data_IF_761337313287
#
_entry.id   IF_761337313287
#
_cell.length_a   1.000
_cell.length_b   1.000
_cell.length_c   1.000
_cell.angle_alpha   90.00
_cell.angle_beta   90.00
_cell.angle_gamma   90.00
#
_symmetry.space_group_name_H-M   'P 1'
#
loop_
_entity.id
_entity.type
_entity.pdbx_description
1 polymer ?
#
# COMPACT_ATOMS: atom_id res chain seq x y z
N UNK A 1 9.87 -22.13 -35.42
CA UNK A 1 9.85 -21.59 -34.22
C UNK A 1 9.38 -19.92 -33.86
N UNK A 2 7.92 -19.32 -34.52
CA UNK A 2 7.58 -18.53 -34.54
C UNK A 2 7.49 -17.49 -32.97
N UNK A 3 8.42 -16.59 -32.71
CA UNK A 3 8.34 -15.88 -31.53
C UNK A 3 7.28 -14.89 -31.56
N UNK A 4 6.58 -15.20 -30.99
CA UNK A 4 5.39 -13.84 -30.43
C UNK A 4 5.82 -12.81 -29.94
N UNK A 5 5.96 -11.83 -30.38
CA UNK A 5 6.75 -10.86 -29.50
C UNK A 5 4.91 -9.71 -29.37
N UNK A 6 4.14 -10.25 -28.39
CA UNK A 6 3.04 -9.43 -27.35
C UNK A 6 3.68 -8.04 -27.35
N UNK A 7 3.18 -7.11 -28.53
CA UNK A 7 3.73 -6.04 -28.03
C UNK A 7 2.42 -5.35 -26.91
N UNK A 8 3.33 -4.74 -26.06
CA UNK A 8 2.69 -3.76 -24.41
C UNK A 8 2.38 -2.79 -25.28
N UNK A 9 1.35 -2.16 -25.45
CA UNK A 9 0.72 -1.07 -25.95
C UNK A 9 0.52 -0.15 -24.67
N UNK A 10 1.32 1.12 -24.76
CA UNK A 10 1.03 1.73 -23.52
C UNK A 10 -0.31 2.87 -23.37
N UNK A 11 -0.92 1.67 -21.89
CA UNK A 11 -2.38 2.84 -21.57
C UNK A 11 -1.81 3.64 -21.38
N UNK A 12 -1.95 4.96 -22.02
CA UNK A 12 -2.12 6.22 -21.46
C UNK A 12 -3.30 6.32 -22.17
N UNK A 13 -4.20 6.87 -21.23
CA UNK A 13 -5.83 7.68 -22.13
C UNK A 13 -6.37 7.66 -20.66
N UNK A 14 -6.54 8.63 -20.28
CA UNK A 14 -7.35 9.81 -19.52
C UNK A 14 -7.08 11.47 -19.77
N UNK A 15 -7.52 11.78 -20.81
CA UNK A 15 -7.33 13.27 -21.38
C UNK A 15 -9.12 13.58 -21.77
N UNK A 16 -9.74 14.65 -21.53
CA UNK A 16 -10.33 15.49 -21.60
C UNK A 16 -11.52 15.08 -22.45
N UNK A 17 -12.83 15.46 -21.79
CA UNK A 17 -14.21 15.23 -22.12
C UNK A 17 -14.57 16.52 -21.03
N UNK A 18 -15.24 17.36 -21.62
CA UNK A 18 -16.30 18.81 -21.38
C UNK A 18 -17.86 18.33 -22.03
N UNK A 19 -18.68 18.46 -20.96
CA UNK A 19 -19.83 19.07 -21.20
C UNK A 19 -21.26 17.69 -21.36
N UNK A 20 -21.82 17.57 -20.73
CA UNK A 20 -23.26 17.69 -20.42
C UNK A 20 -24.42 17.25 -19.17
N UNK A 21 -25.17 18.27 -18.89
CA UNK A 21 -25.76 18.55 -17.50
C UNK A 21 -26.99 17.22 -17.33
N UNK A 22 -27.39 16.90 -16.14
CA UNK A 22 -28.28 16.64 -15.31
C UNK A 22 -29.40 15.78 -15.60
N UNK A 23 -30.33 15.33 -14.94
CA UNK A 23 -30.09 15.37 -12.91
C UNK A 23 -31.04 14.41 -12.62
N UNK A 24 -30.42 13.65 -11.26
CA UNK A 24 -31.20 13.32 -9.76
C UNK A 24 -31.80 12.35 -9.67
N UNK A 25 -32.38 11.27 -8.95
CA UNK A 25 -33.39 10.83 -7.69
C UNK A 25 -32.09 10.20 -7.13
N UNK A 26 -33.09 10.32 -5.54
CA UNK A 26 -32.75 9.91 -3.95
C UNK A 26 -32.86 8.21 -3.53
N UNK A 27 -32.63 7.26 -2.71
CA UNK A 27 -32.05 7.84 -1.53
C UNK A 27 -32.08 6.29 -0.28
N UNK A 28 -32.03 6.40 0.51
CA UNK A 28 -32.20 5.78 1.88
C UNK A 28 -31.41 4.31 1.95
N UNK A 29 -29.93 4.07 2.41
CA UNK A 29 -29.93 3.87 4.39
C UNK A 29 -29.99 2.40 4.32
N UNK A 30 -28.89 1.34 5.39
CA UNK A 30 -28.32 1.99 6.18
C UNK A 30 -27.57 0.42 6.57
N UNK A 31 -26.49 1.13 7.13
CA UNK A 31 -25.60 0.09 8.27
C UNK A 31 -24.76 -0.53 8.25
N UNK A 32 -23.39 -0.49 8.92
CA UNK A 32 -22.09 -0.70 8.94
C UNK A 32 -21.71 -1.48 9.18
N UNK A 33 -20.50 -2.19 9.01
CA UNK A 33 -19.70 -3.42 9.58
C UNK A 33 -18.38 -2.87 9.59
N UNK A 34 -17.21 -3.08 10.86
CA UNK A 34 -16.44 -2.65 10.88
C UNK A 34 -15.06 -2.55 10.70
N UNK A 35 -14.29 -1.02 10.45
CA UNK A 35 -13.03 -0.84 10.34
C UNK A 35 -11.81 -1.54 11.63
N UNK A 36 -10.89 -2.47 10.73
CA UNK A 36 -9.57 -2.78 11.51
C UNK A 36 -8.87 -1.51 11.81
N UNK A 37 -8.85 -1.00 13.04
CA UNK A 37 -7.46 -0.14 13.58
C UNK A 37 -6.10 0.10 13.11
N UNK A 38 -5.87 1.44 13.87
CA UNK A 38 -4.66 1.16 13.98
C UNK A 38 -3.98 0.95 14.97
N UNK A 39 -3.34 -0.41 15.20
CA UNK A 39 -3.10 -0.97 16.55
C UNK A 39 -1.35 -1.02 16.95
N UNK A 40 -1.55 -0.58 18.16
CA UNK A 40 0.09 -0.58 19.12
C UNK A 40 -0.04 -2.16 18.89
N UNK A 41 1.29 -3.19 18.81
CA UNK A 41 1.67 -4.42 18.78
C UNK A 41 2.51 -4.03 20.41
N UNK A 42 1.51 -4.78 21.26
CA UNK A 42 2.02 -5.01 22.70
C UNK A 42 3.08 -6.49 22.72
N UNK A 43 4.40 -6.24 22.64
CA UNK A 43 5.08 -7.41 23.02
C UNK A 43 5.63 -8.69 24.14
N UNK A 44 4.03 -8.28 24.86
CA UNK A 44 3.95 -9.64 25.79
C UNK A 44 4.39 -9.46 26.90
N UNK A 45 4.10 -7.96 27.57
CA UNK A 45 3.99 -7.98 29.01
C UNK A 45 2.63 -7.20 29.21
N UNK A 46 1.26 -8.41 29.16
CA UNK A 46 -0.11 -8.16 29.52
C UNK A 46 -0.11 -7.19 30.43
N UNK A 47 -0.78 -5.38 30.11
CA UNK A 47 -1.65 -4.75 30.46
C UNK A 47 -2.52 -4.40 29.24
N UNK A 48 -3.75 -4.67 29.19
CA UNK A 48 -4.36 -3.91 27.37
C UNK A 48 -5.01 -2.58 28.42
N UNK A 49 -3.67 -1.26 28.51
CA UNK A 49 -4.82 -0.19 28.99
C UNK A 49 -4.81 0.91 27.98
N UNK A 50 -5.67 1.05 27.27
CA UNK A 50 -6.13 2.14 26.39
C UNK A 50 -5.41 3.78 26.42
N UNK A 51 -3.86 3.52 26.31
CA UNK A 51 -2.82 4.82 26.42
C UNK A 51 -2.30 5.26 25.26
N UNK A 52 -2.98 6.49 24.79
CA UNK A 52 -3.19 6.59 23.09
C UNK A 52 -1.32 7.35 22.81
N UNK A 53 -0.84 6.66 23.34
CA UNK A 53 0.79 7.07 22.76
C UNK A 53 1.44 5.65 23.64
N UNK A 54 2.40 5.13 22.63
CA UNK A 54 3.07 3.79 22.71
C UNK A 54 4.19 3.84 24.03
N UNK A 55 4.56 3.28 24.25
CA UNK A 55 5.55 3.84 25.51
C UNK A 55 7.07 3.47 24.49
N UNK A 56 7.98 4.60 25.28
CA UNK A 56 9.38 4.47 23.98
C UNK A 56 9.83 3.48 23.84
N UNK A 57 10.06 3.24 22.35
CA UNK A 57 11.45 2.25 22.29
C UNK A 57 10.12 0.77 21.92
N UNK A 58 8.74 1.49 21.24
CA UNK A 58 7.89 0.25 20.92
C UNK A 58 7.54 0.26 19.32
N UNK A 59 7.16 -1.35 18.90
CA UNK A 59 6.79 -1.25 17.81
C UNK A 59 5.50 -1.00 17.11
N UNK A 60 5.04 0.15 16.24
CA UNK A 60 4.15 0.48 15.65
C UNK A 60 3.95 -0.08 14.48
N UNK A 61 2.93 -0.23 14.29
CA UNK A 61 2.57 -1.07 13.26
C UNK A 61 1.68 -0.01 12.23
N UNK A 62 1.51 0.30 10.83
CA UNK A 62 1.32 0.82 10.11
C UNK A 62 1.06 0.12 8.46
N UNK A 63 -0.36 0.66 8.16
CA UNK A 63 -0.64 -0.04 6.82
C UNK A 63 -0.62 0.68 5.90
N UNK A 64 0.75 1.37 5.71
CA UNK A 64 0.73 2.73 4.08
C UNK A 64 0.89 1.94 3.51
N UNK A 65 -0.41 2.51 2.55
CA UNK A 65 -0.91 2.51 0.89
C UNK A 65 -0.28 0.96 0.08
N UNK A 66 0.91 0.71 0.41
CA UNK A 66 1.54 -0.44 -0.53
C UNK A 66 2.08 -1.74 0.46
N UNK A 67 2.15 -1.23 1.22
CA UNK A 67 2.39 -2.57 2.15
C UNK A 67 2.34 -2.46 4.03
N UNK A 68 2.45 -3.29 4.70
CA UNK A 68 2.62 -3.32 6.12
C UNK A 68 4.00 -2.48 6.00
N UNK A 69 3.97 -1.54 7.25
CA UNK A 69 5.29 -0.80 7.81
C UNK A 69 5.07 -1.34 9.35
N UNK A 70 6.34 -1.58 9.64
CA UNK A 70 6.43 -2.02 11.05
C UNK A 70 7.91 -0.76 11.15
N UNK A 71 7.27 0.18 12.30
CA UNK A 71 8.08 1.32 12.94
C UNK A 71 8.98 0.99 14.22
N UNK A 72 9.82 1.59 14.74
CA UNK A 72 10.39 1.22 16.46
C UNK A 72 11.07 2.52 16.71
N UNK A 73 10.44 3.01 17.70
CA UNK A 73 10.91 4.69 17.69
C UNK A 73 9.94 4.49 19.03
N UNK A 74 10.40 6.08 19.98
CA UNK A 74 9.52 7.07 20.50
C UNK A 74 8.12 7.27 20.30
N UNK A 75 7.96 7.56 18.84
CA UNK A 75 6.51 8.09 18.07
C UNK A 75 6.76 7.90 16.24
N UNK A 76 5.80 7.79 15.73
CA UNK A 76 5.71 7.78 14.49
C UNK A 76 6.68 8.65 13.94
N UNK A 77 6.74 9.59 14.57
CA UNK A 77 7.01 10.45 13.60
C UNK A 77 8.81 10.92 14.16
N UNK A 78 8.85 10.23 14.86
CA UNK A 78 10.63 9.82 15.64
C UNK A 78 11.09 8.54 15.47
N UNK A 79 11.04 8.41 14.00
CA UNK A 79 11.23 6.42 13.88
C UNK A 79 12.95 6.14 13.99
N UNK A 80 13.09 5.52 15.10
CA UNK A 80 15.00 5.35 15.09
C UNK A 80 15.11 4.04 13.80
N UNK A 81 14.03 3.16 13.60
CA UNK A 81 13.73 2.25 13.14
C UNK A 81 12.92 1.66 12.09
N UNK A 82 12.84 1.39 10.68
CA UNK A 82 11.93 0.90 10.02
C UNK A 82 11.65 0.01 9.40
N UNK A 83 11.02 -1.16 8.91
CA UNK A 83 11.05 -2.52 7.78
C UNK A 83 9.47 -2.45 7.08
N UNK A 84 9.62 -1.68 5.98
CA UNK A 84 8.72 -2.19 4.58
C UNK A 84 9.00 -3.33 3.98
N UNK A 85 7.63 -3.59 3.54
CA UNK A 85 7.61 -4.36 1.85
C UNK A 85 7.76 -3.66 0.87
N UNK A 86 8.62 -3.91 -0.20
CA UNK A 86 8.02 -3.56 -1.35
C UNK A 86 7.99 -5.07 -2.42
N UNK A 87 6.98 -5.16 -2.40
CA UNK A 87 6.25 -6.31 -2.98
C UNK A 87 6.63 -6.19 -4.40
N UNK A 88 6.59 -4.72 -4.90
CA UNK A 88 7.21 -4.80 -6.66
C UNK A 88 8.91 -5.33 -6.77
N UNK A 89 9.51 -4.96 -5.95
CA UNK A 89 10.60 -5.28 -5.87
C UNK A 89 10.86 -6.41 -5.60
N UNK A 90 10.51 -7.53 -4.48
CA UNK A 90 10.38 -8.90 -4.26
C UNK A 90 11.23 -8.49 -3.09
N UNK A 91 11.36 -7.28 -2.29
CA UNK A 91 12.26 -6.85 -1.11
C UNK A 91 11.79 -6.21 0.15
N UNK A 92 12.49 -6.47 1.06
CA UNK A 92 12.27 -5.75 2.52
C UNK A 92 12.84 -4.95 2.26
N UNK A 93 12.83 -3.49 2.77
CA UNK A 93 13.47 -1.92 2.66
C UNK A 93 13.33 -2.12 4.05
N UNK A 94 14.44 -2.00 4.83
CA UNK A 94 14.77 -1.49 6.09
C UNK A 94 15.40 -0.07 5.86
N UNK A 95 15.18 0.98 6.90
CA UNK A 95 15.09 2.26 6.90
C UNK A 95 15.87 2.49 8.49
N UNK A 96 17.05 3.25 8.61
CA UNK A 96 17.51 3.74 9.50
C UNK A 96 18.15 5.57 9.59
N UNK A 97 17.94 6.02 10.16
CA UNK A 97 18.89 7.39 10.47
C UNK A 97 20.11 7.22 10.70
N UNK A 98 20.96 7.92 9.99
CA UNK A 98 21.89 7.86 9.96
C UNK A 98 22.74 8.70 8.75
N UNK A 99 24.18 8.72 8.68
CA UNK A 99 24.92 9.22 7.60
C UNK A 99 25.76 8.23 6.83
N UNK A 100 25.62 6.98 6.70
CA UNK A 100 26.11 5.88 6.07
C UNK A 100 25.63 5.61 4.63
N UNK A 101 26.13 4.92 3.76
CA UNK A 101 25.20 3.77 2.54
C UNK A 101 25.32 2.95 3.04
N UNK A 102 25.25 2.26 3.97
CA UNK A 102 25.55 0.70 4.04
C UNK A 102 24.08 0.56 5.48
N UNK A 103 23.60 -0.25 5.62
CA UNK A 103 22.53 -0.58 7.14
C UNK A 103 23.28 -2.10 7.26
N UNK A 104 24.21 -1.90 8.57
CA UNK A 104 24.69 -3.35 9.35
C UNK A 104 23.81 -3.84 10.35
N UNK A 105 23.30 -4.97 10.05
CA UNK A 105 22.09 -5.42 10.74
C UNK A 105 22.86 -6.56 11.53
N UNK A 106 23.39 -6.80 13.13
CA UNK A 106 23.32 -7.77 13.78
C UNK A 106 22.05 -8.64 14.48
N UNK A 107 22.04 -10.53 14.82
CA UNK A 107 21.47 -10.75 15.22
C UNK A 107 21.93 -11.26 16.60
N UNK A 108 21.12 -11.61 17.53
CA UNK A 108 21.44 -12.64 18.41
C UNK A 108 22.22 -13.68 18.04
N UNK A 109 23.04 -14.17 18.65
CA UNK A 109 24.37 -15.55 18.17
C UNK A 109 25.55 -15.17 17.46
N UNK A 110 26.03 -13.77 16.95
CA UNK A 110 27.14 -13.08 16.22
C UNK A 110 26.53 -12.79 14.61
N UNK A 111 25.80 -13.08 14.29
CA UNK A 111 24.83 -13.34 13.13
C UNK A 111 25.30 -11.51 12.25
N UNK A 112 25.93 -10.91 11.65
CA UNK A 112 25.77 -10.06 11.11
C UNK A 112 25.88 -9.73 9.79
N UNK A 113 25.29 -9.25 9.13
CA UNK A 113 25.00 -8.77 7.72
C UNK A 113 24.94 -7.10 7.22
N UNK A 114 25.96 -6.92 6.77
CA UNK A 114 25.67 -5.39 6.00
C UNK A 114 25.03 -5.36 4.29
N UNK A 115 24.36 -4.59 4.46
CA UNK A 115 22.91 -4.35 2.89
C UNK A 115 24.20 -2.93 2.85
N UNK A 116 24.27 -2.90 1.04
CA UNK A 116 23.71 -1.70 0.54
C UNK A 116 22.92 -0.97 0.97
N UNK A 117 23.03 0.65 1.01
CA UNK A 117 22.03 1.27 1.36
C UNK A 117 22.06 2.74 0.01
N UNK A 118 20.97 3.68 0.66
CA UNK A 118 21.08 4.76 -0.55
C UNK A 118 20.30 5.96 0.88
N UNK A 119 21.32 6.41 1.32
CA UNK A 119 20.67 7.84 2.35
C UNK A 119 20.18 8.97 1.01
N UNK A 120 18.53 9.00 2.06
CA UNK A 120 18.17 9.56 1.37
C UNK A 120 17.29 10.65 2.55
N UNK A 121 18.10 12.39 2.50
CA UNK A 121 17.60 13.14 3.78
C UNK A 121 18.17 12.46 4.92
N UNK A 122 19.21 11.89 4.99
CA UNK A 122 19.83 11.64 6.40
C UNK A 122 19.12 10.12 6.55
N UNK A 123 18.53 9.47 5.90
CA UNK A 123 17.61 8.14 6.53
C UNK A 123 18.37 7.27 5.38
N UNK A 124 19.17 6.05 5.80
CA UNK A 124 19.67 4.91 4.96
C UNK A 124 18.58 3.94 4.42
N UNK A 125 18.11 3.69 3.45
CA UNK A 125 17.29 2.50 3.10
C UNK A 125 17.97 1.43 1.97
N UNK A 126 17.99 0.43 2.98
CA UNK A 126 18.89 -0.55 2.58
C UNK A 126 17.57 -1.51 1.79
N UNK A 127 18.06 -2.25 1.03
CA UNK A 127 17.00 -3.16 0.46
C UNK A 127 17.48 -4.90 0.39
N UNK A 128 16.85 -5.67 0.98
CA UNK A 128 17.29 -7.14 1.35
C UNK A 128 15.79 -8.12 0.77
N UNK A 129 16.74 -8.66 -0.10
CA UNK A 129 15.71 -9.57 -1.17
C UNK A 129 14.59 -10.71 -0.62
N UNK A 130 13.26 -10.87 -0.64
CA UNK A 130 12.63 -11.59 0.50
C UNK A 130 13.22 -13.17 0.34
N UNK A 131 14.11 -13.64 -0.41
CA UNK A 131 14.60 -14.63 -0.92
C UNK A 131 15.94 -15.11 0.02
N UNK A 132 16.07 -14.01 0.80
CA UNK A 132 17.78 -13.63 1.42
C UNK A 132 17.34 -14.68 2.75
N UNK A 133 18.34 -15.24 2.80
CA UNK A 133 18.16 -16.18 4.39
C UNK A 133 18.55 -15.97 5.17
N UNK A 134 18.89 -14.85 5.55
CA UNK A 134 19.19 -13.44 6.73
C UNK A 134 17.70 -13.24 7.05
N UNK A 135 16.87 -12.87 6.33
CA UNK A 135 15.37 -12.39 6.84
C UNK A 135 14.82 -14.04 7.82
N UNK A 136 15.03 -14.58 7.82
CA UNK A 136 14.47 -16.25 8.49
C UNK A 136 14.73 -15.96 10.06
N UNK A 137 16.83 -15.20 9.89
CA UNK A 137 17.20 -14.68 11.30
C UNK A 137 16.71 -14.08 12.03
N UNK A 138 16.36 -12.90 11.30
CA UNK A 138 15.70 -12.00 12.00
C UNK A 138 14.37 -11.87 12.38
N UNK A 139 13.62 -13.13 11.78
CA UNK A 139 12.07 -13.72 12.24
C UNK A 139 12.19 -14.87 13.77
N UNK A 140 13.59 -15.51 14.07
CA UNK A 140 13.53 -16.15 14.55
C UNK A 140 12.91 -16.11 15.77
N UNK A 141 13.33 -16.91 17.30
CA UNK A 141 12.89 -16.57 18.38
C UNK A 141 13.20 -15.50 19.21
N UNK A 142 12.57 -14.88 20.30
CA UNK A 142 12.29 -13.62 20.81
C UNK A 142 14.04 -13.40 20.67
N UNK A 143 14.79 -12.60 20.54
CA UNK A 143 15.86 -12.08 20.66
C UNK A 143 15.74 -10.43 20.44
N UNK A 144 17.57 -9.66 20.25
CA UNK A 144 17.97 -8.10 19.92
C UNK A 144 18.44 -8.02 18.76
N UNK A 145 18.16 -7.31 17.76
CA UNK A 145 18.98 -7.31 16.43
C UNK A 145 19.61 -5.49 16.79
N UNK A 146 21.00 -5.50 16.26
CA UNK A 146 21.64 -4.29 16.40
C UNK A 146 21.46 -3.25 15.07
N UNK A 147 21.43 -2.12 15.10
CA UNK A 147 21.19 -1.88 13.54
C UNK A 147 21.60 -0.48 13.81
N UNK A 148 22.84 -0.37 12.45
CA UNK A 148 23.57 0.53 12.44
C UNK A 148 23.41 0.97 11.18
N UNK A 149 23.70 2.75 11.07
CA UNK A 149 23.97 3.30 9.16
C UNK A 149 25.11 4.57 9.53
N UNK A 150 25.89 3.27 9.64
CA UNK A 150 27.14 4.49 9.49
C UNK A 150 27.68 5.18 10.58
N UNK A 151 26.58 5.53 11.99
CA UNK A 151 26.35 5.95 13.43
C UNK A 151 26.30 4.59 14.50
N UNK A 152 25.78 5.20 15.73
CA UNK A 152 25.68 4.57 16.81
C UNK A 152 24.71 3.40 16.22
N UNK A 153 24.43 1.99 16.85
CA UNK A 153 23.74 0.92 16.79
C UNK A 153 22.46 1.34 17.35
N UNK A 154 21.16 0.88 17.44
CA UNK A 154 20.12 0.68 17.47
C UNK A 154 19.63 -0.44 18.11
N UNK A 155 19.90 -1.10 19.33
CA UNK A 155 18.98 -1.89 19.73
C UNK A 155 17.81 -2.18 19.78
N UNK A 156 16.76 -3.19 18.88
CA UNK A 156 15.71 -3.08 18.58
C UNK A 156 15.34 -4.56 18.67
N UNK A 157 14.04 -4.73 20.04
CA UNK A 157 13.74 -6.31 19.39
C UNK A 157 13.34 -6.75 18.33
N UNK A 158 13.65 -7.97 18.50
CA UNK A 158 13.14 -8.73 17.46
C UNK A 158 11.75 -9.06 17.75
N UNK A 159 10.66 -9.19 16.79
CA UNK A 159 9.34 -9.46 17.37
C UNK A 159 8.08 -9.90 16.26
N UNK A 160 7.06 -9.67 16.52
CA UNK A 160 5.88 -9.99 15.77
C UNK A 160 5.72 -9.11 14.68
N UNK A 161 5.65 -8.06 14.96
CA UNK A 161 6.21 -6.41 13.84
C UNK A 161 6.97 -6.99 12.73
N UNK A 162 7.88 -7.67 12.80
CA UNK A 162 9.12 -7.45 11.89
C UNK A 162 8.53 -9.05 10.84
N UNK A 163 8.34 -10.08 12.16
CA UNK A 163 7.68 -11.23 11.31
C UNK A 163 6.44 -11.11 10.54
N UNK A 164 5.80 -10.42 11.14
CA UNK A 164 4.44 -10.00 10.12
C UNK A 164 4.66 -9.20 8.66
N UNK A 165 5.66 -7.65 9.12
CA UNK A 165 6.16 -7.42 7.56
C UNK A 165 6.64 -8.78 6.51
N UNK A 166 7.40 -9.43 6.88
CA UNK A 166 8.42 -10.64 6.29
C UNK A 166 6.79 -11.26 5.49
N UNK A 167 6.26 -11.94 6.70
CA UNK A 167 4.75 -12.79 6.29
C UNK A 167 4.19 -12.30 4.81
N UNK A 168 3.83 -11.17 5.68
CA UNK A 168 2.35 -10.69 4.39
C UNK A 168 3.38 -10.43 3.03
N UNK A 169 4.70 -9.57 3.35
CA UNK A 169 5.42 -9.60 1.57
C UNK A 169 5.85 -11.06 1.00
N UNK A 170 6.28 -12.39 1.70
CA UNK A 170 6.20 -13.25 1.33
C UNK A 170 4.72 -14.20 0.42
N UNK A 171 4.08 -13.76 1.46
CA UNK A 171 2.66 -14.55 1.02
C UNK A 171 1.71 -12.94 1.02
N UNK A 172 1.74 -12.37 -0.32
CA UNK A 172 0.44 -11.12 -0.32
C UNK A 172 -0.54 -11.78 -0.55
N UNK A 173 -1.74 -11.33 0.37
CA UNK A 173 -3.15 -11.32 0.17
C UNK A 173 -3.46 -11.46 -1.27
N UNK A 174 -4.19 -12.12 -1.58
CA UNK A 174 -5.18 -12.45 -3.00
C UNK A 174 -5.83 -11.16 -2.97
N UNK A 175 -6.00 -10.89 -4.42
CA UNK A 175 -6.39 -9.37 -4.50
C UNK A 175 -8.19 -10.21 -4.50
N UNK A 176 -9.12 -9.18 -3.64
CA UNK A 176 -10.35 -9.85 -3.43
C UNK A 176 -10.78 -9.81 -4.87
N UNK A 177 -11.69 -11.64 -5.15
CA UNK A 177 -12.33 -11.72 -6.02
C UNK A 177 -13.93 -11.40 -5.17
N UNK A 178 -14.23 -10.90 -4.10
CA UNK A 178 -15.17 -10.81 -3.70
C UNK A 178 -15.07 -9.95 -2.66
N UNK A 179 -16.40 -8.59 -2.48
CA UNK A 179 -15.87 -7.90 -1.83
C UNK A 179 -17.07 -6.31 -1.69
N UNK A 180 -16.86 -5.46 -1.34
CA UNK A 180 -17.54 -4.05 -1.74
C UNK A 180 -16.64 -3.82 -2.50
N UNK A 181 -17.80 -3.51 -3.67
CA UNK A 181 -17.80 -3.41 -5.15
C UNK A 181 -18.12 -1.38 -5.39
N UNK A 182 -17.30 -0.84 -6.25
CA UNK A 182 -17.78 0.01 -6.62
C UNK A 182 -17.59 0.43 -8.31
N UNK A 183 -18.52 0.86 -8.90
CA UNK A 183 -18.90 0.26 -10.38
C UNK A 183 -19.40 1.58 -11.11
N UNK A 184 -18.64 2.03 -12.33
CA UNK A 184 -19.15 3.06 -13.06
C UNK A 184 -18.56 2.79 -14.44
N UNK A 185 -18.96 4.14 -16.04
CA UNK A 185 -18.52 3.48 -16.87
C UNK A 185 -17.67 5.26 -16.90
N UNK A 186 -16.84 4.67 -17.50
CA UNK A 186 -15.57 6.16 -17.99
C UNK A 186 -15.28 6.44 -19.68
N UNK A 187 -15.40 7.78 -19.82
CA UNK A 187 -15.23 7.69 -20.91
C UNK A 187 -13.80 6.95 -21.95
N UNK A 188 -13.40 7.02 -22.72
CA UNK A 188 -12.22 6.16 -23.76
C UNK A 188 -12.46 6.82 -24.73
N UNK A 189 -11.20 7.36 -25.45
CA UNK A 189 -10.88 7.69 -26.65
C UNK A 189 -11.11 7.06 -28.00
N UNK A 190 -10.75 5.82 -28.18
CA UNK A 190 -11.06 5.06 -28.73
C UNK A 190 -11.84 3.55 -29.08
N UNK A 191 -12.99 3.88 -28.06
CA UNK A 191 -13.98 2.96 -27.69
C UNK A 191 -15.08 3.64 -27.48
N UNK A 192 -16.29 2.99 -27.16
CA UNK A 192 -17.68 3.52 -26.59
C UNK A 192 -17.96 3.50 -25.37
N UNK A 193 -16.39 3.68 -24.48
CA UNK A 193 -16.47 3.11 -23.14
C UNK A 193 -16.14 2.48 -22.62
N UNK A 194 -15.28 2.79 -21.18
CA UNK A 194 -14.72 1.28 -20.13
C UNK A 194 -15.99 1.19 -18.76
N UNK A 195 -16.07 0.21 -18.77
CA UNK A 195 -16.85 -0.65 -17.88
C UNK A 195 -15.89 -0.72 -16.77
N UNK A 196 -15.41 0.04 -15.81
CA UNK A 196 -15.22 -0.03 -14.76
C UNK A 196 -15.94 -0.96 -13.25
N UNK A 197 -14.96 -1.51 -12.61
CA UNK A 197 -15.59 -2.17 -11.68
C UNK A 197 -14.23 -2.07 -10.72
N UNK A 198 -14.27 -1.57 -9.46
CA UNK A 198 -13.10 -1.91 -8.48
C UNK A 198 -13.82 -2.60 -7.20
N UNK A 199 -13.19 -3.53 -6.48
CA UNK A 199 -13.89 -4.56 -5.72
C UNK A 199 -12.71 -4.47 -4.39
N UNK A 200 -12.75 -4.45 -3.09
CA UNK A 200 -12.31 -4.22 -2.20
C UNK A 200 -12.52 -5.20 -1.10
N UNK A 201 -11.69 -5.94 -0.87
CA UNK A 201 -11.73 -6.89 0.58
C UNK A 201 -12.99 -6.60 1.72
N UNK A 202 -13.26 -5.46 2.25
CA UNK A 202 -14.45 -4.82 2.81
C UNK A 202 -14.73 -3.67 2.63
N UNK A 203 -15.01 -2.52 3.05
CA UNK A 203 -15.38 -1.21 2.67
C UNK A 203 -14.46 -0.73 1.85
N UNK A 204 -14.97 -0.16 0.93
CA UNK A 204 -14.29 0.88 -0.30
C UNK A 204 -13.02 2.05 0.60
N UNK A 205 -11.47 1.76 0.33
CA UNK A 205 -10.67 2.05 1.33
C UNK A 205 -9.55 1.54 1.05
N UNK A 206 -8.72 1.98 1.97
CA UNK A 206 -7.30 1.24 2.48
C UNK A 206 -7.12 -0.40 2.30
N UNK A 207 -6.24 -0.80 1.22
CA UNK A 207 -6.28 -2.29 0.83
C UNK A 207 -5.92 -3.01 -0.08
N UNK A 208 -6.26 -4.04 -0.30
CA UNK A 208 -6.07 -4.88 -1.44
C UNK A 208 -7.84 -4.82 -2.27
N UNK A 209 -6.95 -4.36 -4.23
CA UNK A 209 -8.07 -4.23 -4.45
C UNK A 209 -8.23 -4.93 -5.75
N UNK A 210 -9.31 -5.43 -6.23
CA UNK A 210 -8.67 -5.64 -8.08
C UNK A 210 -10.07 -5.15 -8.52
N UNK A 211 -9.00 -4.39 -10.16
CA UNK A 211 -9.82 -2.88 -10.98
C UNK A 211 -10.41 -4.36 -11.84
N UNK A 212 -11.28 -4.45 -12.57
CA UNK A 212 -11.78 -4.69 -13.79
C UNK A 212 -12.32 -3.66 -14.75
N UNK A 213 -11.14 -3.82 -15.63
CA UNK A 213 -11.35 -2.84 -17.03
C UNK A 213 -12.14 -3.12 -18.00
N UNK A 214 -13.60 -3.29 -18.16
CA UNK A 214 -14.04 -3.41 -19.93
C UNK A 214 -13.99 -2.49 -20.33
N UNK A 215 -13.24 -2.87 -21.62
CA UNK A 215 -13.43 -1.52 -22.72
C UNK A 215 -14.63 -2.15 -24.10
N UNK A 216 -15.46 -1.39 -23.93
CA UNK A 216 -16.85 -1.98 -24.72
C UNK A 216 -16.54 -2.21 -26.32
N UNK A 217 -16.37 -3.15 -26.35
CA UNK A 217 -16.10 -4.01 -27.91
C UNK A 217 -14.38 -3.60 -28.21
N UNK A 218 -13.69 -3.85 -27.37
CA UNK A 218 -12.36 -4.09 -27.22
C UNK A 218 -11.25 -5.19 -26.14
N UNK A 219 -12.56 -5.49 -25.07
CA UNK A 219 -11.99 -6.29 -24.38
C UNK A 219 -11.62 -5.93 -22.81
N UNK A 220 -11.72 -7.36 -22.23
CA UNK A 220 -11.10 -6.71 -20.74
C UNK A 220 -9.64 -6.84 -19.66
N UNK A 221 -9.75 -5.70 -19.11
CA UNK A 221 -8.05 -5.44 -18.65
C UNK A 221 -8.69 -6.24 -16.71
N UNK A 222 -7.95 -7.07 -16.39
CA UNK A 222 -7.56 -7.03 -14.69
C UNK A 222 -6.80 -6.47 -13.93
N UNK A 223 -6.64 -5.87 -13.48
CA UNK A 223 -5.86 -5.52 -12.21
C UNK A 223 -5.93 -5.36 -10.87
N UNK A 224 -4.59 -6.65 -10.37
CA UNK A 224 -4.55 -6.21 -8.99
C UNK A 224 -3.35 -5.42 -8.47
N UNK A 225 -4.12 -4.72 -6.76
CA UNK A 225 -3.17 -3.92 -6.42
C UNK A 225 -3.24 -3.89 -5.01
N UNK A 226 -2.43 -2.71 -4.50
CA UNK A 226 -3.14 -2.02 -2.78
C UNK A 226 -3.52 -0.83 -3.34
N UNK A 227 -4.52 -0.38 -2.65
CA UNK A 227 -5.28 0.93 -2.72
C UNK A 227 -4.58 1.62 -1.08
N UNK A 228 -4.88 3.21 -1.15
CA UNK A 228 -4.04 3.55 -0.38
C UNK A 228 -4.08 5.22 0.01
N UNK A 229 -4.09 5.37 1.34
CA UNK A 229 -4.18 6.74 1.61
C UNK A 229 -3.14 7.79 1.19
N UNK A 230 -3.69 8.57 0.59
CA UNK A 230 -2.86 10.12 0.31
C UNK A 230 -3.01 11.51 0.73
N UNK A 231 -3.91 11.59 1.55
CA UNK A 231 -4.69 12.95 2.13
C UNK A 231 -4.48 12.50 3.61
N UNK A 232 -4.66 13.36 4.73
CA UNK A 232 -4.50 13.12 6.10
C UNK A 232 -6.26 13.28 5.99
N UNK A 233 -6.99 13.49 5.51
CA UNK A 233 -8.84 13.04 5.62
C UNK A 233 -9.04 11.89 4.90
N UNK A 234 -8.80 10.85 4.24
CA UNK A 234 -8.91 9.80 4.13
C UNK A 234 -9.27 9.69 2.68
N UNK A 235 -9.37 10.39 1.80
CA UNK A 235 -10.45 10.69 0.74
C UNK A 235 -10.02 10.25 -0.81
N UNK A 236 -8.81 10.23 -0.46
CA UNK A 236 -8.27 10.01 -1.80
C UNK A 236 -7.29 8.85 -1.73
N UNK A 237 -7.66 8.03 -2.45
CA UNK A 237 -6.94 6.54 -2.62
C UNK A 237 -6.19 6.10 -3.93
N UNK A 238 -4.68 6.23 -3.44
CA UNK A 238 -3.90 6.23 -4.96
C UNK A 238 -3.92 4.31 -4.79
N UNK A 239 -3.88 3.89 -6.20
CA UNK A 239 -4.09 2.51 -6.71
C UNK A 239 -2.95 1.77 -7.07
N UNK A 240 -2.18 1.22 -6.72
CA UNK A 240 -0.93 0.56 -7.03
C UNK A 240 -1.03 -0.55 -7.51
N UNK A 241 -1.11 -1.20 -8.81
CA UNK A 241 -1.20 -2.19 -9.52
C UNK A 241 0.40 -3.00 -9.35
N UNK A 242 -0.29 -4.51 -8.66
CA UNK A 242 0.48 -5.47 -8.55
C UNK A 242 2.04 -5.30 -9.74
N UNK A 243 1.68 -5.94 -11.03
CA UNK A 243 2.50 -5.45 -12.58
C UNK A 243 2.79 -4.59 -12.23
N UNK A 244 4.24 -4.89 -13.23
CA UNK A 244 5.15 -3.75 -13.74
C UNK A 244 4.21 -3.44 -15.06
N UNK A 245 4.38 -1.98 -15.17
CA UNK A 245 3.30 -1.48 -16.58
C UNK A 245 2.42 -0.35 -16.79
N UNK A 246 1.39 -0.96 -15.83
CA UNK A 246 0.10 -0.04 -15.58
C UNK A 246 0.70 1.01 -14.88
N UNK A 247 0.40 2.38 -15.22
CA UNK A 247 0.02 3.48 -14.57
C UNK A 247 -0.62 3.16 -13.31
N UNK A 248 0.02 4.43 -12.03
CA UNK A 248 -0.65 4.49 -10.26
C UNK A 248 -1.79 5.49 -11.21
N UNK A 249 -3.19 4.94 -10.24
CA UNK A 249 -4.30 5.81 -10.70
C UNK A 249 -4.46 6.33 -8.96
N UNK A 250 -5.51 7.38 -8.84
CA UNK A 250 -5.94 7.68 -7.94
C UNK A 250 -7.35 8.23 -7.53
N UNK A 251 -8.14 7.71 -6.95
CA UNK A 251 -9.49 8.20 -7.03
C UNK A 251 -9.93 8.86 -5.45
N UNK A 252 -11.30 9.48 -5.80
CA UNK A 252 -11.71 10.20 -4.44
C UNK A 252 -13.21 9.74 -3.96
N UNK A 253 -13.06 9.68 -2.93
CA UNK A 253 -14.47 9.48 -2.23
C UNK A 253 -15.01 11.37 -2.64
N UNK A 254 -15.85 11.52 -3.20
CA UNK A 254 -16.72 12.91 -3.01
C UNK A 254 -17.89 12.38 -2.50
N UNK A 255 -18.66 11.55 -1.78
CA UNK A 255 -19.89 10.76 -1.34
C UNK A 255 -19.84 10.02 -0.34
N UNK A 256 -20.91 9.74 0.24
CA UNK A 256 -21.19 8.53 1.00
C UNK A 256 -20.48 6.82 0.06
N UNK A 257 -21.26 6.77 -0.97
CA UNK A 257 -21.00 5.81 -1.68
C UNK A 257 -20.78 6.23 -3.28
N UNK A 258 -20.30 7.17 -3.41
CA UNK A 258 -19.57 7.63 -4.69
C UNK A 258 -17.94 8.40 -5.05
N UNK A 259 -17.06 7.91 -5.82
CA UNK A 259 -15.86 7.88 -5.75
C UNK A 259 -15.60 8.25 -7.28
N UNK A 260 -14.82 9.07 -7.58
CA UNK A 260 -14.05 9.42 -8.98
C UNK A 260 -13.12 9.37 -9.16
N UNK A 261 -12.41 9.29 -10.05
CA UNK A 261 -11.13 9.07 -11.04
C UNK A 261 -10.40 10.71 -10.64
N UNK A 262 -9.06 10.41 -10.65
CA UNK A 262 -8.54 11.78 -10.39
C UNK A 262 -7.31 12.11 -11.72
N UNK A 263 -6.51 12.99 -11.61
CA UNK A 263 -5.67 12.88 -12.93
C UNK A 263 -4.49 12.26 -12.41
N UNK A 264 -3.43 11.84 -13.59
CA UNK A 264 -2.26 10.46 -12.85
C UNK A 264 -1.27 11.50 -11.89
N UNK A 265 -1.50 12.92 -12.26
CA UNK A 265 -0.60 13.77 -11.03
C UNK A 265 -1.56 14.06 -9.91
N UNK A 266 -2.68 13.20 -9.17
CA UNK A 266 -3.55 13.31 -8.44
C UNK A 266 -4.21 14.51 -7.62
N UNK A 267 -4.78 15.07 -8.92
CA UNK A 267 -5.44 16.36 -9.14
C UNK A 267 -7.17 16.11 -9.53
N UNK A 268 -7.73 16.87 -8.82
CA UNK A 268 -9.42 16.83 -9.15
C UNK A 268 -9.76 16.97 -10.72
N UNK A 269 -10.57 16.69 -11.08
CA UNK A 269 -10.57 16.88 -12.77
C UNK A 269 -12.32 16.82 -13.01
N UNK A 270 -12.66 18.32 -12.91
CA UNK A 270 -14.31 18.07 -13.70
C UNK A 270 -14.96 17.17 -14.39
N UNK A 271 -14.32 17.27 -15.60
CA UNK A 271 -14.32 16.21 -16.44
C UNK A 271 -14.77 14.83 -15.86
N UNK A 272 -14.03 14.44 -14.72
CA UNK A 272 -14.15 12.94 -14.44
C UNK A 272 -14.85 12.99 -12.69
N UNK A 273 -15.16 14.20 -12.39
CA UNK A 273 -16.39 14.52 -11.77
C UNK A 273 -18.04 13.81 -12.52
N UNK A 274 -18.15 14.04 -13.64
CA UNK A 274 -19.27 13.63 -14.50
C UNK A 274 -19.71 12.31 -14.27
N UNK A 275 -18.30 11.17 -14.07
CA UNK A 275 -18.78 9.57 -14.31
C UNK A 275 -17.59 9.06 -12.86
N UNK A 276 -19.00 9.01 -12.08
CA UNK A 276 -18.92 8.61 -10.25
C UNK A 276 -19.00 7.03 -10.77
N UNK A 277 -17.72 6.27 -9.89
CA UNK A 277 -18.20 5.03 -9.52
C UNK A 277 -19.12 5.30 -8.20
N UNK A 278 -19.92 4.35 -8.37
CA UNK A 278 -21.30 4.12 -7.74
C UNK A 278 -20.85 2.45 -6.87
N UNK A 279 -21.24 2.65 -5.48
CA UNK A 279 -21.47 1.23 -4.51
C UNK A 279 -22.28 0.36 -5.17
N UNK A 280 -21.55 -1.07 -5.31
CA UNK A 280 -22.79 -1.82 -6.25
C UNK A 280 -23.51 -2.60 -4.43
N UNK A 281 -24.59 -2.71 -4.92
CA UNK A 281 -25.28 -3.68 -3.72
C UNK A 281 -24.28 -5.49 -3.51
#
# INVERSE_FOLDING_TARGET
MFGNKAAFAAIALLALLSGCEKPSVRGSGNVSAENVDNSVIDDGSGNLTNSSEPPPGAWTMKIDSVAPVAMYGPSDTQVDFAVRCDPKAQTIIVQRPGPGSTVTIGAGGGQSQTFPGQNIDGKVDARIALADPFLNVLTGPAGRISVSAGGDAVEVPTGRAIRRVIEVCRNPAAAPANGATIAGSVPCADCDGIDVTLTFAGEPGPGRYRLVQDFRGKGTVTLDGLASVTDAAGKVLRLQPDTQGPPVMYIERVGADSWVFRTTDNKPNDALKAYPLSRQP
#
